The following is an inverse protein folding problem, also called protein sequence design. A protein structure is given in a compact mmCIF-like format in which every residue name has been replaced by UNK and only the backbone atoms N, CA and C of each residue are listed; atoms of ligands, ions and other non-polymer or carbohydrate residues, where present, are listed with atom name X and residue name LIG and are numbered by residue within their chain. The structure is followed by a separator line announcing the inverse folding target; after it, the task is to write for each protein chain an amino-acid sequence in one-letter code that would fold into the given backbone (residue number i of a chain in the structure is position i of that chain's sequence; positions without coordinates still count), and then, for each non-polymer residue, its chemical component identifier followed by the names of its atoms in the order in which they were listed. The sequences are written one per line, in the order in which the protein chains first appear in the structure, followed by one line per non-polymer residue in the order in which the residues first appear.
data_IF_857023404532
#
_entry.id   IF_857023404532
#
_cell.length_a   1.000
_cell.length_b   1.000
_cell.length_c   1.000
_cell.angle_alpha   90.00
_cell.angle_beta   90.00
_cell.angle_gamma   90.00
#
_symmetry.space_group_name_H-M   'P 1'
#
loop_
_entity.id
_entity.type
_entity.pdbx_description
1 polymer ?
#
# COMPACT_ATOMS: atom_id res chain seq x y z
N UNK A 1 12.78 -22.10 -5.14
CA UNK A 1 13.49 -20.58 -5.14
C UNK A 1 13.02 -19.73 -4.00
N UNK A 2 11.84 -19.64 -3.92
CA UNK A 2 11.77 -18.49 -3.02
C UNK A 2 11.10 -19.15 -1.65
N UNK A 3 10.94 -20.19 -1.48
CA UNK A 3 10.50 -21.11 -0.11
C UNK A 3 11.92 -21.42 0.19
N UNK A 4 12.66 -21.96 -0.64
CA UNK A 4 14.22 -22.14 0.06
C UNK A 4 14.94 -20.99 0.25
N UNK A 5 14.71 -19.98 -0.59
CA UNK A 5 15.39 -18.59 0.44
C UNK A 5 14.66 -17.98 1.63
N UNK A 6 13.42 -18.28 2.00
CA UNK A 6 13.00 -17.90 3.45
C UNK A 6 13.22 -19.35 4.45
N UNK A 7 13.35 -20.33 4.14
CA UNK A 7 13.96 -20.90 4.85
C UNK A 7 15.27 -21.13 5.20
N UNK A 8 16.29 -20.78 4.41
CA UNK A 8 17.37 -20.61 4.81
C UNK A 8 17.36 -18.89 5.48
N UNK A 9 16.66 -17.89 5.21
CA UNK A 9 16.85 -17.11 6.04
C UNK A 9 16.24 -17.52 7.31
N UNK A 10 15.13 -18.32 7.60
CA UNK A 10 14.27 -18.96 9.02
C UNK A 10 15.62 -19.50 9.81
N UNK A 11 16.71 -19.84 9.13
CA UNK A 11 17.54 -20.64 9.44
C UNK A 11 18.87 -19.62 9.94
N UNK A 12 19.31 -18.19 9.61
CA UNK A 12 19.98 -16.83 10.06
C UNK A 12 20.57 -16.74 8.96
N UNK A 13 20.47 -17.26 7.77
CA UNK A 13 21.31 -16.68 6.68
C UNK A 13 20.93 -15.55 6.13
N UNK A 14 21.95 -14.62 6.61
CA UNK A 14 21.76 -12.85 5.77
C UNK A 14 21.41 -12.76 4.91
N UNK A 15 22.12 -13.93 3.62
CA UNK A 15 21.99 -13.38 2.61
C UNK A 15 20.98 -13.70 1.48
N UNK A 16 20.53 -14.89 2.02
CA UNK A 16 19.31 -15.14 1.96
C UNK A 16 17.83 -14.35 2.68
N UNK A 17 18.20 -13.44 3.18
CA UNK A 17 16.84 -12.20 3.62
C UNK A 17 17.38 -10.98 3.03
N UNK A 18 18.65 -11.16 2.69
CA UNK A 18 18.46 -9.36 2.01
C UNK A 18 18.48 -10.02 0.27
N UNK A 19 18.55 -11.04 -0.21
CA UNK A 19 17.78 -11.51 -1.60
C UNK A 19 16.52 -11.61 -1.89
N UNK A 20 15.31 -11.93 -0.53
CA UNK A 20 14.32 -11.82 -0.04
C UNK A 20 13.76 -10.53 -0.12
N UNK A 21 14.23 -9.30 0.61
CA UNK A 21 13.92 -7.95 0.92
C UNK A 21 14.50 -7.61 -1.23
N UNK A 22 15.69 -7.28 -1.15
CA UNK A 22 15.85 -7.13 -2.77
C UNK A 22 14.57 -7.59 -3.63
N UNK A 23 14.19 -8.77 -3.67
CA UNK A 23 13.30 -8.93 -4.59
C UNK A 23 11.73 -8.80 -4.38
N UNK A 24 11.31 -8.25 -2.92
CA UNK A 24 9.97 -7.74 -2.58
C UNK A 24 10.11 -6.71 -2.49
N UNK A 25 10.87 -5.62 -2.05
CA UNK A 25 11.07 -4.08 -1.63
C UNK A 25 10.11 -3.44 -2.52
N UNK A 26 10.35 -3.14 -4.30
CA UNK A 26 9.72 -2.56 -4.56
C UNK A 26 8.34 -3.06 -4.74
N UNK A 27 7.74 -4.12 -4.29
CA UNK A 27 6.38 -4.41 -4.44
C UNK A 27 5.81 -3.74 -3.22
N UNK A 28 6.66 -3.53 -1.95
CA UNK A 28 6.46 -3.54 -0.68
C UNK A 28 6.04 -2.34 -0.80
N UNK A 29 6.78 -1.10 -1.33
CA UNK A 29 6.88 -0.04 -1.68
C UNK A 29 5.77 0.83 -2.18
N UNK A 30 5.38 -0.10 -2.81
CA UNK A 30 4.13 0.59 -4.22
C UNK A 30 3.08 0.32 -3.43
N UNK A 31 2.72 -0.86 -2.43
CA UNK A 31 1.88 -1.07 -1.55
C UNK A 31 1.35 -0.12 -0.63
N UNK A 32 2.74 0.08 -0.26
CA UNK A 32 3.05 1.35 0.80
C UNK A 32 2.24 2.65 0.41
N UNK A 33 2.74 2.82 -0.84
CA UNK A 33 2.28 3.95 -1.63
C UNK A 33 0.70 4.69 -1.90
N UNK A 34 0.63 3.34 -2.09
CA UNK A 34 -0.95 3.17 -2.41
C UNK A 34 -2.00 3.54 -1.29
N UNK A 35 -1.32 2.79 -0.02
CA UNK A 35 -2.34 2.98 1.55
C UNK A 35 -2.05 4.68 1.71
N UNK A 36 -0.72 5.17 1.70
CA UNK A 36 -0.17 5.85 2.57
C UNK A 36 -0.50 7.15 1.80
N UNK A 37 -0.50 7.03 0.38
CA UNK A 37 -0.43 7.93 -0.80
C UNK A 37 1.12 8.82 -0.45
N UNK A 38 1.86 9.51 0.78
CA UNK A 38 3.00 9.98 0.68
C UNK A 38 4.31 9.04 1.06
N UNK A 39 4.94 9.63 -0.02
CA UNK A 39 6.23 8.57 -0.59
C UNK A 39 7.54 8.59 0.80
N UNK A 40 7.65 9.62 1.71
CA UNK A 40 8.16 9.61 3.08
C UNK A 40 7.56 8.31 3.78
N UNK A 41 6.36 8.60 4.08
CA UNK A 41 5.69 7.82 5.23
C UNK A 41 5.93 6.02 4.41
N UNK A 42 5.64 5.98 3.02
CA UNK A 42 5.67 5.00 2.55
C UNK A 42 7.20 4.26 2.29
N UNK A 43 8.09 5.06 2.18
CA UNK A 43 9.23 4.44 2.67
C UNK A 43 9.56 4.18 4.05
N UNK A 44 9.65 4.77 4.94
CA UNK A 44 9.62 4.57 6.24
C UNK A 44 8.83 3.48 6.88
N UNK A 45 7.58 3.16 6.22
CA UNK A 45 6.97 2.09 6.43
C UNK A 45 7.19 0.84 6.45
N UNK A 46 8.03 0.88 4.63
CA UNK A 46 8.55 -0.19 3.76
C UNK A 46 9.77 -0.78 4.70
N UNK A 47 10.59 0.05 5.13
CA UNK A 47 11.61 -0.63 5.71
C UNK A 47 11.73 -1.05 6.87
N UNK A 48 10.55 -0.22 7.87
CA UNK A 48 10.49 -0.49 9.15
C UNK A 48 9.72 -2.05 9.17
N UNK A 49 8.74 -1.99 8.20
CA UNK A 49 8.28 -3.55 7.75
C UNK A 49 9.28 -4.52 7.15
N UNK A 50 10.55 -4.20 6.85
CA UNK A 50 11.65 -5.28 6.43
C UNK A 50 12.31 -5.32 7.68
N UNK A 51 12.54 -4.48 8.35
CA UNK A 51 13.01 -4.71 9.44
C UNK A 51 12.48 -5.48 10.54
N UNK A 52 11.50 -5.24 11.06
CA UNK A 52 10.76 -6.11 11.70
C UNK A 52 10.74 -7.89 10.99
N UNK A 53 10.50 -7.52 10.18
CA UNK A 53 10.40 -8.79 9.28
C UNK A 53 11.46 -9.84 9.86
N UNK A 54 12.65 -9.31 9.48
CA UNK A 54 14.43 -9.99 9.62
C UNK A 54 14.44 -10.21 11.20
N UNK A 55 13.86 -9.13 11.56
CA UNK A 55 14.44 -9.33 13.71
C UNK A 55 13.29 -10.76 13.89
N UNK A 56 11.95 -10.87 13.11
CA UNK A 56 11.02 -11.88 13.96
C UNK A 56 10.84 -12.93 12.73
N UNK A 57 11.63 -12.76 11.66
CA UNK A 57 11.43 -14.28 10.64
C UNK A 57 11.17 -15.54 11.11
N UNK A 58 12.33 -16.03 12.41
CA UNK A 58 12.44 -16.88 12.85
C UNK A 58 10.99 -17.20 13.97
N UNK A 59 10.05 -16.68 13.95
CA UNK A 59 8.71 -16.66 14.62
C UNK A 59 7.71 -17.31 13.27
N UNK A 60 7.91 -16.96 11.71
CA UNK A 60 7.28 -17.45 11.04
C UNK A 60 7.25 -19.18 10.97
N UNK A 61 6.29 -19.73 11.32
CA UNK A 61 5.86 -21.53 11.27
C UNK A 61 5.86 -21.81 9.75
N UNK A 62 5.15 -21.03 9.27
CA UNK A 62 5.33 -21.50 7.49
C UNK A 62 5.82 -20.95 6.34
N UNK A 63 7.09 -21.16 5.76
CA UNK A 63 7.70 -20.98 4.97
C UNK A 63 6.68 -20.16 3.66
N UNK A 64 5.41 -21.09 3.00
CA UNK A 64 5.14 -20.62 2.36
C UNK A 64 3.99 -19.24 2.68
N UNK A 65 3.81 -18.80 3.60
CA UNK A 65 2.98 -17.66 4.20
C UNK A 65 3.78 -16.43 4.41
N UNK A 66 5.20 -16.70 3.88
CA UNK A 66 6.20 -15.55 4.12
C UNK A 66 5.20 -14.18 3.61
N UNK A 67 5.37 -14.26 2.41
CA UNK A 67 4.40 -13.06 1.73
C UNK A 67 3.36 -12.30 2.11
N UNK A 68 2.79 -13.07 2.70
CA UNK A 68 0.70 -12.69 3.40
C UNK A 68 1.14 -12.56 4.89
N UNK A 69 2.84 -13.18 5.45
CA UNK A 69 3.01 -12.70 7.11
C UNK A 69 3.91 -11.05 6.39
N UNK A 70 4.71 -10.91 5.83
CA UNK A 70 5.43 -9.50 5.67
C UNK A 70 4.18 -8.76 4.98
N UNK A 71 3.38 -8.59 4.22
CA UNK A 71 2.11 -7.74 4.02
C UNK A 71 1.46 -7.03 5.09
N UNK A 72 1.11 -8.48 6.07
CA UNK A 72 0.74 -8.06 7.50
C UNK A 72 1.70 -6.98 8.17
N UNK A 73 2.85 -7.07 8.31
CA UNK A 73 3.91 -6.21 8.70
C UNK A 73 3.48 -5.13 8.28
N UNK A 74 4.06 -4.90 6.72
CA UNK A 74 3.77 -3.44 5.81
C UNK A 74 2.35 -2.92 6.45
N UNK A 75 1.18 -3.65 6.38
CA UNK A 75 0.23 -2.65 6.64
C UNK A 75 -0.02 -2.30 7.96
N UNK A 76 0.41 -2.81 9.25
CA UNK A 76 0.71 -2.70 10.47
C UNK A 76 1.48 -1.38 10.72
N UNK A 77 2.85 -1.06 9.89
CA UNK A 77 3.37 -0.50 9.60
C UNK A 77 2.70 0.96 8.81
N UNK A 78 2.31 0.58 8.12
CA UNK A 78 1.29 2.17 7.28
C UNK A 78 0.19 2.34 8.01
N UNK A 79 -0.52 2.08 9.22
CA UNK A 79 -1.20 2.22 9.75
C UNK A 79 -0.97 3.21 10.89
N UNK A 80 0.88 2.71 11.49
CA UNK A 80 1.41 3.21 12.53
C UNK A 80 2.19 5.07 11.74
N UNK A 81 2.60 4.72 10.68
CA UNK A 81 2.84 5.73 9.66
C UNK A 81 1.51 7.33 9.99
N UNK A 82 0.33 6.39 8.93
CA UNK A 82 -0.85 7.17 9.02
C UNK A 82 -1.26 8.54 10.35
N UNK A 83 -1.18 7.56 11.22
CA UNK A 83 -1.11 7.97 13.21
C UNK A 83 -0.15 9.29 12.84
N UNK A 84 1.06 8.82 12.73
CA UNK A 84 2.15 9.65 13.14
C UNK A 84 2.05 10.99 12.08
N UNK A 85 1.52 11.00 11.28
CA UNK A 85 1.53 11.65 9.95
C UNK A 85 0.65 13.08 10.28
N UNK A 86 -0.86 12.20 10.75
CA UNK A 86 -1.92 12.80 11.34
C UNK A 86 -1.51 14.05 11.98
N UNK A 87 -0.78 13.27 13.18
CA UNK A 87 -0.41 14.13 14.45
C UNK A 87 0.70 15.19 14.08
N UNK A 88 1.32 15.33 13.50
CA UNK A 88 2.60 16.11 12.30
C UNK A 88 1.51 16.91 11.85
N UNK A 89 0.41 17.05 10.89
CA UNK A 89 -0.12 17.38 10.05
C UNK A 89 -1.08 18.57 10.37
N UNK A 90 -1.76 17.97 11.93
CA UNK A 90 -2.41 18.83 13.01
C UNK A 90 -1.52 19.93 13.62
N UNK A 91 -0.23 19.44 13.39
CA UNK A 91 0.73 20.51 14.58
C UNK A 91 1.62 22.19 13.81
N UNK A 92 1.61 21.18 12.38
CA UNK A 92 2.61 21.79 11.28
C UNK A 92 1.40 22.65 9.68
N UNK A 93 0.13 22.26 9.81
CA UNK A 93 -0.84 22.96 9.22
C UNK A 93 -1.06 22.72 7.48
N UNK A 94 0.22 21.41 7.20
CA UNK A 94 0.69 21.20 6.42
C UNK A 94 -0.48 19.93 5.45
N UNK A 95 -0.89 20.20 4.31
CA UNK A 95 -1.16 19.14 3.66
C UNK A 95 -0.01 18.86 2.55
N UNK A 96 -0.28 17.57 2.60
CA UNK A 96 1.44 16.92 2.01
C UNK A 96 0.90 17.43 0.17
N UNK A 97 1.81 17.92 -0.59
CA UNK A 97 1.83 18.16 -1.69
C UNK A 97 1.74 16.61 -2.54
N UNK A 98 1.37 16.39 -3.30
CA UNK A 98 1.24 14.90 -4.08
C UNK A 98 2.01 15.27 -5.00
N UNK A 99 3.52 14.56 -4.96
CA UNK A 99 5.17 15.05 -5.58
C UNK A 99 5.01 13.92 -6.79
N UNK A 100 4.70 13.73 -7.84
CA UNK A 100 5.34 12.44 -8.96
C UNK A 100 6.32 12.94 -9.68
N UNK A 101 7.47 12.36 -10.20
CA UNK A 101 8.00 12.44 -11.15
C UNK A 101 7.05 12.00 -12.32
N UNK A 102 7.42 13.14 -13.44
CA UNK A 102 6.89 12.88 -14.80
C UNK A 102 7.07 11.54 -15.34
N UNK A 103 5.71 11.02 -15.87
CA UNK A 103 5.85 10.20 -17.14
C UNK A 103 4.88 10.78 -18.09
N UNK A 104 5.18 10.74 -19.65
CA UNK A 104 4.54 11.55 -20.29
C UNK A 104 3.02 10.92 -20.78
N UNK A 105 1.85 11.77 -21.09
CA UNK A 105 0.71 11.44 -21.69
C UNK A 105 -0.52 10.97 -21.29
N UNK A 106 -1.08 10.32 -21.46
CA UNK A 106 -2.53 9.80 -21.18
C UNK A 106 -2.65 8.82 -19.64
N UNK A 107 -1.00 8.21 -19.61
CA UNK A 107 -0.85 7.52 -18.60
C UNK A 107 -0.79 8.14 -17.36
N UNK A 108 -0.76 9.11 -16.77
CA UNK A 108 -0.43 10.75 -15.94
C UNK A 108 -1.94 10.77 -15.88
N UNK A 109 -2.65 10.87 -16.74
CA UNK A 109 -4.52 11.55 -16.52
C UNK A 109 -5.01 10.50 -16.19
N UNK A 110 -4.65 8.90 -16.25
CA UNK A 110 -5.70 7.80 -15.45
C UNK A 110 -4.63 7.75 -13.80
N UNK A 111 -3.36 7.90 -14.11
CA UNK A 111 -2.95 8.10 -12.60
C UNK A 111 -3.41 8.93 -11.60
N UNK A 112 -3.57 9.99 -12.16
CA UNK A 112 -3.82 11.32 -11.70
C UNK A 112 -5.36 11.07 -11.14
N UNK A 113 -6.68 10.86 -12.02
CA UNK A 113 -7.85 10.35 -11.65
C UNK A 113 -7.66 8.70 -10.62
N UNK A 114 -7.13 8.26 -10.68
CA UNK A 114 -6.71 6.77 -9.66
C UNK A 114 -6.41 7.25 -8.43
N UNK A 115 -5.23 8.29 -8.16
CA UNK A 115 -4.71 9.28 -6.85
C UNK A 115 -6.19 9.91 -6.43
N UNK A 116 -6.38 10.84 -6.74
CA UNK A 116 -7.85 11.45 -6.36
C UNK A 116 -9.05 10.47 -6.05
N UNK A 117 -9.32 9.39 -6.38
CA UNK A 117 -9.70 8.38 -6.07
C UNK A 117 -9.49 7.80 -4.92
N UNK A 118 -8.20 8.08 -4.26
CA UNK A 118 -7.36 7.20 -3.34
C UNK A 118 -7.52 8.03 -2.12
N UNK A 119 -7.43 9.42 -2.62
CA UNK A 119 -7.86 10.37 -1.55
C UNK A 119 -8.69 11.07 -1.10
N UNK A 120 -9.95 10.32 -1.43
CA UNK A 120 -11.39 10.36 -0.94
C UNK A 120 -11.48 9.16 0.27
N UNK A 121 -10.70 7.92 0.22
CA UNK A 121 -10.94 6.91 0.70
C UNK A 121 -9.79 7.23 2.33
N UNK A 122 -10.31 6.86 3.58
CA UNK A 122 -9.62 6.54 4.79
C UNK A 122 -8.49 5.55 4.49
N UNK A 123 -7.68 5.60 5.59
CA UNK A 123 -6.68 4.64 5.27
C UNK A 123 -6.86 3.15 5.13
N UNK A 124 -7.88 2.79 5.95
CA UNK A 124 -8.79 1.63 6.38
C UNK A 124 -9.48 0.97 5.05
N UNK A 125 -10.23 1.94 4.45
CA UNK A 125 -10.95 1.54 3.18
C UNK A 125 -10.02 1.19 2.02
N UNK A 126 -8.90 2.64 1.68
CA UNK A 126 -7.42 2.22 0.93
C UNK A 126 -6.71 0.89 1.19
N UNK A 127 -6.58 0.28 2.73
CA UNK A 127 -5.77 -0.90 2.77
C UNK A 127 -6.70 -1.87 2.40
N UNK A 128 -7.79 -2.17 2.88
CA UNK A 128 -8.82 -3.17 2.28
C UNK A 128 -9.20 -3.30 0.22
N UNK A 129 -8.96 -2.24 0.14
CA UNK A 129 -9.38 -2.01 -1.11
C UNK A 129 -7.67 -2.42 -2.12
N UNK A 130 -6.89 -2.08 -1.71
CA UNK A 130 -5.53 -2.28 -2.26
C UNK A 130 -5.15 -4.16 -2.07
N UNK A 131 -5.38 -4.59 -0.96
CA UNK A 131 -5.28 -5.67 -0.03
C UNK A 131 -6.13 -6.58 -1.39
N UNK A 132 -7.29 -6.34 -1.65
CA UNK A 132 -8.32 -7.09 -2.61
C UNK A 132 -7.87 -6.69 -3.89
N UNK A 133 -7.52 -5.95 -4.69
CA UNK A 133 -7.61 -5.91 -6.40
C UNK A 133 -5.91 -5.38 -7.00
N UNK A 134 -4.99 -5.15 -5.27
CA UNK A 134 -3.84 -5.16 -6.22
C UNK A 134 -2.82 -6.30 -5.60
N UNK A 135 -3.08 -6.71 -4.78
CA UNK A 135 -2.78 -7.83 -4.23
C UNK A 135 -3.70 -9.04 -4.15
N UNK A 136 -4.79 -8.99 -4.63
CA UNK A 136 -5.72 -10.80 -5.13
C UNK A 136 -6.18 -10.93 -3.90
N UNK A 137 -6.09 -10.64 -2.65
CA UNK A 137 -6.62 -10.89 -1.29
C UNK A 137 -7.68 -11.52 -1.57
N UNK A 138 -8.37 -12.54 -1.07
CA UNK A 138 -9.35 -13.35 -0.72
C UNK A 138 -10.29 -12.51 0.59
N UNK A 139 -11.71 -12.55 0.50
CA UNK A 139 -12.35 -11.78 2.45
C UNK A 139 -11.88 -11.94 3.54
N UNK A 140 -11.41 -13.64 3.59
CA UNK A 140 -11.19 -13.89 4.53
C UNK A 140 -9.63 -13.75 5.29
N UNK A 141 -8.71 -13.36 4.02
CA UNK A 141 -7.10 -13.13 3.91
C UNK A 141 -7.05 -11.74 4.60
N UNK A 142 -7.70 -10.97 4.03
CA UNK A 142 -7.96 -9.66 4.70
C UNK A 142 -8.75 -9.49 5.84
N UNK A 143 -9.61 -10.33 6.54
CA UNK A 143 -9.87 -10.47 7.61
C UNK A 143 -8.86 -10.59 8.43
N UNK A 144 -8.29 -11.78 8.43
CA UNK A 144 -6.84 -12.22 8.96
C UNK A 144 -5.52 -10.97 8.85
N UNK A 145 -5.15 -10.70 7.93
CA UNK A 145 -3.90 -9.06 7.70
C UNK A 145 -4.76 -8.02 8.56
N UNK A 146 -6.03 -7.83 8.62
CA UNK A 146 -6.24 -6.62 9.32
C UNK A 146 -6.89 -6.75 10.75
N UNK A 147 -6.96 -8.18 10.88
CA UNK A 147 -6.78 -8.55 12.18
C UNK A 147 -9.22 -8.19 12.74
N UNK A 148 -9.59 -7.86 11.65
CA UNK A 148 -10.97 -7.81 11.90
C UNK A 148 -11.76 -9.24 10.84
N UNK A 149 -13.23 -8.91 11.40
CA UNK A 149 -14.20 -10.07 10.73
C UNK A 149 -14.12 -9.67 9.26
N UNK A 150 -14.33 -10.87 8.50
CA UNK A 150 -14.68 -11.15 7.46
C UNK A 150 -15.71 -10.32 6.75
N UNK A 151 -16.69 -10.14 7.72
CA UNK A 151 -18.05 -9.35 6.83
C UNK A 151 -17.67 -7.81 7.28
N UNK A 152 -16.75 -7.24 7.79
CA UNK A 152 -15.85 -6.32 8.22
C UNK A 152 -14.84 -5.60 7.00
N UNK A 153 -14.35 -6.85 6.77
CA UNK A 153 -13.16 -6.75 5.43
C UNK A 153 -14.02 -6.46 4.49
N UNK A 154 -15.72 -7.47 3.60
CA UNK A 154 -16.59 -6.96 2.80
C UNK A 154 -16.90 -6.01 3.03
N UNK A 155 -17.62 -5.18 4.08
CA UNK A 155 -18.00 -3.99 3.94
C UNK A 155 -17.35 -2.78 3.34
N UNK A 156 -16.12 -3.01 3.89
CA UNK A 156 -14.53 -2.21 3.70
C UNK A 156 -14.55 -1.75 2.28
N UNK A 157 -14.20 -3.33 1.73
CA UNK A 157 -14.11 -3.44 0.29
C UNK A 157 -14.54 -2.63 -0.28
N UNK A 158 -16.38 -3.00 -0.17
CA UNK A 158 -17.87 -2.86 -1.16
C UNK A 158 -17.82 -1.14 -0.87
N UNK A 159 -17.65 -0.18 0.37
CA UNK A 159 -17.84 0.57 0.34
C UNK A 159 -16.48 1.51 -0.26
N UNK A 160 -15.15 0.95 -0.45
CA UNK A 160 -13.94 1.43 -0.63
C UNK A 160 -14.25 1.81 -2.55
N UNK A 161 -14.64 0.72 -3.01
CA UNK A 161 -15.42 -0.12 -4.50
C UNK A 161 -16.40 0.94 -5.06
N UNK A 162 -17.32 1.94 -3.93
CA UNK A 162 -17.96 2.30 -4.33
C UNK A 162 -17.88 3.68 -4.27
N UNK A 163 -16.80 4.33 -3.49
CA UNK A 163 -16.00 5.57 -3.33
C UNK A 163 -15.31 5.54 -4.35
N UNK A 164 -14.17 4.87 -4.86
CA UNK A 164 -13.81 4.84 -6.00
C UNK A 164 -14.77 5.01 -7.77
N UNK A 165 -15.57 4.38 -7.33
CA UNK A 165 -16.54 4.47 -8.96
C UNK A 165 -17.01 5.85 -8.83
N UNK A 166 -17.56 6.38 -7.53
CA UNK A 166 -18.18 7.75 -7.83
C UNK A 166 -16.87 8.69 -8.01
N UNK A 167 -15.48 8.66 -7.53
CA UNK A 167 -15.03 9.70 -7.63
C UNK A 167 -14.43 9.52 -9.23
N UNK A 168 -14.40 8.56 -9.87
CA UNK A 168 -13.94 8.10 -11.75
C UNK A 168 -15.13 8.66 -12.35
N UNK A 169 -16.48 8.58 -12.02
CA UNK A 169 -17.36 9.34 -12.95
C UNK A 169 -17.74 10.29 -12.28
N UNK A 170 -17.45 11.17 -11.49
CA UNK A 170 -17.23 12.62 -11.10
C UNK A 170 -16.23 13.51 -12.01
N UNK A 171 -15.17 12.69 -11.96
CA UNK A 171 -13.84 13.23 -12.71
C UNK A 171 -14.05 12.84 -14.22
N UNK A 172 -14.80 11.79 -14.60
CA UNK A 172 -15.33 12.18 -16.26
C UNK A 172 -16.29 13.08 -16.51
N UNK A 173 -16.77 13.67 -15.46
CA UNK A 173 -17.46 14.73 -16.18
C UNK A 173 -17.10 16.15 -15.75
N UNK A 174 -15.77 16.78 -15.60
CA UNK A 174 -14.95 17.64 -14.97
C UNK A 174 -14.83 18.11 -16.90
N UNK A 175 -14.41 19.33 -17.70
CA UNK A 175 -13.80 19.44 -18.98
C UNK A 175 -12.40 18.90 -18.27
N UNK A 176 -11.79 18.28 -19.53
CA UNK A 176 -10.62 18.53 -19.21
C UNK A 176 -9.79 19.22 -19.91
N UNK A 177 -9.00 20.05 -19.54
CA UNK A 177 -8.37 21.43 -19.56
C UNK A 177 -7.81 21.15 -21.40
N UNK A 178 -8.22 21.86 -22.10
CA UNK A 178 -7.86 21.45 -23.61
C UNK A 178 -6.08 22.31 -23.79
N UNK A 179 -5.21 21.33 -24.26
CA UNK A 179 -3.81 21.43 -23.53
C UNK A 179 -4.18 22.45 -25.29
N UNK A 180 -3.97 23.54 -24.53
CA UNK A 180 -3.40 24.69 -25.89
C UNK A 180 -2.04 24.78 -26.69
N UNK A 181 -2.29 24.26 -27.61
CA UNK A 181 -1.07 24.69 -28.64
C UNK A 181 -0.21 25.91 -28.20
N UNK A 182 1.04 25.62 -28.05
CA UNK A 182 1.76 27.19 -28.51
C UNK A 182 1.93 27.35 -29.86
N UNK A 183 1.54 28.36 -30.40
CA UNK A 183 1.57 29.26 -31.12
C UNK A 183 3.16 29.53 -31.52
#
# INVERSE_FOLDING_TARGET
MQRDLVERAMAGDHEAFSELARLGVRRLYAVARLILRDADLAEDATQEALFVAWRDLRALRDPDRFEAWLHRLLVRECYREARSGRRRTEVEGRVPPIAYADAPGEMNALRDELERGLARLTVELRTALVLHHYLGYSLPEIGDALGIPTGTAKSRVHRATQLMRAALVADARLPRPSGGRPT
#
